data_IF_358792996355
#
_entry.id   IF_358792996355
#
_cell.length_a   1.000
_cell.length_b   1.000
_cell.length_c   1.000
_cell.angle_alpha   90.00
_cell.angle_beta   90.00
_cell.angle_gamma   90.00
#
_symmetry.space_group_name_H-M   'P 1'
#
loop_
_entity.id
_entity.type
_entity.pdbx_description
1 polymer ?
#
# COMPACT_ATOMS: atom_id res chain seq x y z
N UNK A 1 -19.20 -28.81 6.12
CA UNK A 1 -18.79 -27.97 6.58
C UNK A 1 -19.82 -26.95 7.32
N UNK A 2 -20.04 -26.86 8.39
CA UNK A 2 -20.81 -25.31 9.03
C UNK A 2 -20.42 -24.35 8.23
N UNK A 3 -21.29 -23.96 7.52
CA UNK A 3 -21.08 -22.10 7.26
C UNK A 3 -21.22 -21.28 8.52
N UNK A 4 -20.38 -20.90 9.50
CA UNK A 4 -20.37 -20.25 10.36
C UNK A 4 -20.84 -19.10 9.73
N UNK A 5 -22.14 -18.22 9.73
CA UNK A 5 -22.34 -16.95 8.95
C UNK A 5 -21.70 -16.04 9.46
N UNK A 6 -21.16 -16.12 8.26
CA UNK A 6 -19.98 -15.04 7.87
C UNK A 6 -21.06 -13.47 8.05
N UNK A 7 -20.26 -12.28 8.22
CA UNK A 7 -21.13 -11.50 9.07
C UNK A 7 -20.25 -10.26 8.38
N UNK A 8 -20.65 -8.90 7.89
CA UNK A 8 -19.88 -7.93 7.38
C UNK A 8 -20.39 -8.13 5.90
N UNK A 9 -19.09 -7.20 5.24
CA UNK A 9 -19.44 -7.24 3.82
C UNK A 9 -18.17 -8.00 3.31
N UNK A 10 -18.30 -9.24 2.01
CA UNK A 10 -17.24 -9.85 1.62
C UNK A 10 -17.87 -9.05 -0.17
N UNK A 11 -16.87 -8.98 -1.07
CA UNK A 11 -16.92 -8.67 -1.86
C UNK A 11 -16.96 -10.02 -3.15
N UNK A 12 -17.30 -10.44 -3.69
CA UNK A 12 -17.25 -11.11 -4.60
C UNK A 12 -16.05 -11.10 -5.81
N UNK A 13 -15.89 -12.06 -5.98
CA UNK A 13 -14.40 -11.82 -6.95
C UNK A 13 -14.79 -12.10 -8.03
N UNK A 14 -15.84 -12.29 -9.18
CA UNK A 14 -16.32 -11.32 -10.19
C UNK A 14 -17.49 -10.60 -9.84
N UNK A 15 -17.61 -9.31 -9.96
CA UNK A 15 -18.67 -8.64 -10.22
C UNK A 15 -19.38 -8.38 -11.04
N UNK A 16 -20.87 -7.64 -11.25
CA UNK A 16 -21.80 -7.21 -12.53
C UNK A 16 -22.52 -6.22 -12.36
N UNK A 17 -23.69 -5.65 -12.88
CA UNK A 17 -24.33 -4.76 -12.07
C UNK A 17 -24.88 -4.71 -11.29
N UNK A 18 -25.43 -6.05 -10.17
CA UNK A 18 -26.06 -6.28 -9.34
C UNK A 18 -25.07 -6.39 -7.51
N UNK A 19 -23.53 -5.74 -7.80
CA UNK A 19 -22.50 -6.17 -7.03
C UNK A 19 -22.55 -7.82 -6.39
N UNK A 20 -23.55 -8.62 -6.73
CA UNK A 20 -23.45 -10.07 -6.39
C UNK A 20 -22.10 -10.90 -7.52
N UNK A 21 -21.94 -11.83 -6.42
CA UNK A 21 -20.83 -12.94 -7.01
C UNK A 21 -21.40 -13.54 -8.61
N UNK A 22 -20.55 -13.77 -9.83
CA UNK A 22 -21.14 -14.24 -10.64
C UNK A 22 -19.67 -14.80 -11.81
N UNK A 23 -18.88 -15.11 -10.79
CA UNK A 23 -18.03 -16.20 -11.07
C UNK A 23 -18.28 -17.40 -11.49
N UNK A 24 -18.65 -18.15 -12.77
CA UNK A 24 -18.75 -19.52 -13.00
C UNK A 24 -18.18 -20.55 -12.24
N UNK A 25 -17.09 -20.40 -11.85
CA UNK A 25 -16.21 -21.45 -11.02
C UNK A 25 -16.71 -21.15 -9.34
N UNK A 26 -17.20 -21.59 -8.58
CA UNK A 26 -17.49 -21.38 -7.21
C UNK A 26 -16.04 -21.56 -6.37
N UNK A 27 -15.10 -22.01 -6.50
CA UNK A 27 -13.92 -22.08 -5.91
C UNK A 27 -13.17 -20.50 -5.15
N UNK A 28 -13.42 -19.61 -6.34
CA UNK A 28 -12.92 -18.34 -6.92
C UNK A 28 -13.75 -17.81 -5.62
N UNK A 29 -14.56 -17.65 -6.12
CA UNK A 29 -15.61 -16.85 -5.17
C UNK A 29 -15.49 -17.13 -4.25
N UNK A 30 -15.65 -18.27 -3.73
CA UNK A 30 -15.46 -19.25 -2.09
C UNK A 30 -14.24 -18.93 -1.56
N UNK A 31 -12.79 -18.74 -1.94
CA UNK A 31 -11.97 -19.17 -1.58
C UNK A 31 -11.07 -17.71 -1.72
N UNK A 32 -11.09 -17.01 -3.29
CA UNK A 32 -10.12 -16.20 -3.34
C UNK A 32 -10.67 -14.75 -2.68
N UNK A 33 -10.24 -14.85 -1.73
CA UNK A 33 -11.30 -13.70 -1.01
C UNK A 33 -10.42 -12.46 -0.15
N UNK A 34 -9.19 -12.30 -0.91
CA UNK A 34 -8.37 -11.25 -0.86
C UNK A 34 -8.70 -10.10 -1.79
N UNK A 35 -9.91 -10.42 -2.72
CA UNK A 35 -10.31 -9.03 -2.94
C UNK A 35 -11.00 -7.90 -2.28
N UNK A 36 -11.80 -8.39 -1.07
CA UNK A 36 -12.55 -7.74 0.38
C UNK A 36 -11.23 -6.78 0.53
N UNK A 37 -10.13 -7.27 0.83
CA UNK A 37 -9.10 -6.24 1.03
C UNK A 37 -8.49 -5.29 0.46
N UNK A 38 -8.65 -5.42 -0.99
CA UNK A 38 -8.05 -5.04 -2.42
C UNK A 38 -8.78 -3.99 -2.57
N UNK A 39 -10.16 -4.60 -2.58
CA UNK A 39 -11.11 -2.50 -2.55
C UNK A 39 -10.56 -2.18 -1.61
N UNK A 40 -10.50 -2.55 -0.29
CA UNK A 40 -10.46 -1.37 0.76
C UNK A 40 -9.17 -0.95 0.86
N UNK A 41 -8.03 -1.57 0.31
CA UNK A 41 -6.71 -0.88 0.11
C UNK A 41 -7.12 0.48 -0.76
N UNK A 42 -7.80 -0.01 -2.01
CA UNK A 42 -8.00 1.27 -3.10
C UNK A 42 -8.75 2.49 -1.97
N UNK A 43 -10.28 1.71 -1.64
CA UNK A 43 -10.47 3.05 -0.16
C UNK A 43 -9.64 3.40 0.36
N UNK A 44 -8.98 2.77 0.90
CA UNK A 44 -7.75 3.36 1.86
C UNK A 44 -7.10 4.65 1.36
N UNK A 45 -6.04 4.31 -0.11
CA UNK A 45 -5.50 5.03 -0.85
C UNK A 45 -6.74 5.94 -1.54
N UNK A 46 -7.59 6.21 -1.78
CA UNK A 46 -8.66 6.83 -2.11
C UNK A 46 -8.67 8.44 -0.89
N UNK A 47 -8.87 7.67 0.61
CA UNK A 47 -8.95 8.26 1.45
C UNK A 47 -7.98 9.48 1.82
N UNK A 48 -6.75 8.63 2.07
CA UNK A 48 -5.34 9.59 2.13
C UNK A 48 -5.14 10.27 1.01
N UNK A 49 -5.26 10.31 -0.01
CA UNK A 49 -5.01 10.89 -1.29
C UNK A 49 -6.23 12.28 -1.47
N UNK A 50 -7.04 12.31 -1.15
CA UNK A 50 -8.27 13.04 -1.08
C UNK A 50 -9.00 13.60 0.32
N UNK A 51 -8.73 12.88 1.54
CA UNK A 51 -9.35 13.36 2.57
C UNK A 51 -11.06 13.62 2.08
N UNK A 52 -11.76 13.10 1.75
CA UNK A 52 -13.38 13.09 1.08
C UNK A 52 -14.07 12.60 2.20
N UNK A 53 -14.07 13.82 3.09
CA UNK A 53 -15.02 13.63 4.30
C UNK A 53 -16.31 13.31 4.37
N UNK A 54 -16.85 13.42 2.90
CA UNK A 54 -18.36 13.45 2.70
C UNK A 54 -18.68 11.85 1.85
N UNK A 55 -17.68 11.50 1.62
CA UNK A 55 -18.04 9.61 0.97
C UNK A 55 -17.98 9.14 2.30
N UNK A 56 -16.48 9.35 2.99
CA UNK A 56 -16.67 8.17 4.40
C UNK A 56 -18.10 8.71 5.05
N UNK A 57 -18.29 9.76 5.81
CA UNK A 57 -19.33 10.21 6.96
C UNK A 57 -20.51 10.01 6.46
N UNK A 58 -21.12 10.26 5.49
CA UNK A 58 -22.58 11.13 4.87
C UNK A 58 -22.76 9.27 3.62
N UNK A 59 -22.17 8.93 3.10
CA UNK A 59 -22.72 8.77 1.52
C UNK A 59 -21.76 7.01 1.53
N UNK A 60 -22.10 6.35 2.60
CA UNK A 60 -21.84 5.41 2.98
C UNK A 60 -20.31 4.29 3.18
N UNK A 61 -19.09 5.61 2.97
CA UNK A 61 -18.12 5.14 2.76
C UNK A 61 -17.34 4.26 4.19
N UNK A 62 -18.07 4.72 5.56
CA UNK A 62 -18.30 4.46 6.66
C UNK A 62 -18.75 2.94 6.87
N UNK A 63 -19.48 3.09 6.80
CA UNK A 63 -20.50 1.73 6.61
C UNK A 63 -19.53 0.26 6.00
N UNK A 64 -18.71 0.84 4.44
CA UNK A 64 -18.71 0.01 4.04
C UNK A 64 -17.18 -0.70 4.72
N UNK A 65 -16.35 0.74 5.52
CA UNK A 65 -14.77 -0.27 5.70
C UNK A 65 -15.65 -0.84 6.82
N UNK A 66 -16.29 -0.17 8.18
CA UNK A 66 -16.78 -0.70 9.06
C UNK A 66 -17.14 -2.06 8.35
N UNK A 67 -18.14 -2.71 7.64
CA UNK A 67 -18.74 -3.93 7.15
C UNK A 67 -17.36 -4.80 6.72
N UNK A 68 -16.66 -4.37 6.10
CA UNK A 68 -15.30 -5.51 5.45
C UNK A 68 -14.47 -5.50 6.65
N UNK A 69 -14.32 -4.88 8.16
CA UNK A 69 -13.62 -5.18 9.06
C UNK A 69 -14.20 -5.93 9.97
N UNK A 70 -15.34 -6.15 9.95
CA UNK A 70 -16.21 -7.21 10.66
C UNK A 70 -16.08 -8.47 9.79
N UNK A 71 -16.50 -8.62 8.49
CA UNK A 71 -15.74 -9.78 7.75
C UNK A 71 -14.70 -10.21 7.82
N UNK A 72 -13.67 -9.63 8.29
CA UNK A 72 -12.13 -9.91 8.58
C UNK A 72 -12.38 -10.66 10.14
N UNK A 73 -12.66 -9.98 10.62
CA UNK A 73 -13.24 -10.57 12.29
C UNK A 73 -13.90 -11.97 12.41
N UNK A 74 -14.97 -12.16 11.83
CA UNK A 74 -15.56 -13.28 11.26
C UNK A 74 -14.98 -14.08 10.71
N UNK A 75 -13.58 -13.91 9.99
CA UNK A 75 -13.02 -14.77 9.04
C UNK A 75 -11.70 -15.59 9.52
N UNK A 76 -11.12 -14.39 10.74
CA UNK A 76 -10.51 -15.20 11.38
C UNK A 76 -10.62 -16.14 12.62
N UNK A 77 -9.72 -17.12 12.92
CA UNK A 77 -10.32 -18.35 13.88
C UNK A 77 -8.78 -18.22 14.98
N UNK A 78 -8.67 -18.00 15.97
CA UNK A 78 -7.99 -18.15 17.44
C UNK A 78 -6.70 -18.99 17.16
N UNK A 79 -5.45 -19.37 16.48
CA UNK A 79 -5.10 -21.00 17.31
C UNK A 79 -4.45 -20.84 18.38
N UNK A 80 -4.91 -21.37 19.47
CA UNK A 80 -4.20 -21.82 20.57
C UNK A 80 -2.66 -21.90 20.87
N UNK A 81 -2.37 -22.70 19.85
CA UNK A 81 -0.98 -23.35 19.51
C UNK A 81 -0.19 -22.71 19.12
N UNK A 82 -0.25 -21.36 18.43
CA UNK A 82 0.24 -20.50 17.87
C UNK A 82 0.31 -18.99 18.60
N UNK A 83 -0.67 -18.74 19.46
CA UNK A 83 -1.19 -17.36 20.26
C UNK A 83 -1.36 -16.59 18.99
N UNK A 84 -1.91 -16.86 17.80
CA UNK A 84 -2.13 -16.38 16.90
C UNK A 84 -3.30 -16.13 16.17
N UNK A 85 -3.87 -15.21 15.34
CA UNK A 85 -5.24 -15.61 14.45
C UNK A 85 -4.85 -16.23 13.06
N UNK A 86 -6.00 -17.20 12.62
CA UNK A 86 -5.76 -17.88 11.45
C UNK A 86 -6.85 -17.14 10.42
N UNK A 87 -6.29 -17.25 8.99
CA UNK A 87 -7.11 -17.28 7.89
C UNK A 87 -7.23 -18.67 7.17
N UNK A 88 -7.80 -19.38 7.20
CA UNK A 88 -7.79 -20.77 6.40
C UNK A 88 -8.44 -21.09 5.51
N UNK A 89 -8.12 -22.14 4.70
CA UNK A 89 -8.73 -22.55 3.75
C UNK A 89 -9.27 -21.12 2.19
N UNK A 90 -8.07 -20.36 2.28
CA UNK A 90 -7.88 -19.76 1.19
C UNK A 90 -7.75 -20.00 0.13
N UNK A 91 -7.44 -19.24 -1.62
CA UNK A 91 -6.75 -19.15 -2.19
C UNK A 91 -5.95 -18.04 -2.25
N UNK A 92 -5.01 -17.72 -2.53
CA UNK A 92 -4.52 -16.38 -2.51
C UNK A 92 -3.84 -16.07 -3.95
N UNK A 93 -3.68 -14.50 -4.02
CA UNK A 93 -2.96 -14.37 -5.42
C UNK A 93 -2.57 -15.53 -6.96
N UNK A 94 -1.60 -16.59 -5.87
CA UNK A 94 -1.27 -17.29 -6.57
C UNK A 94 -2.30 -18.46 -6.94
N UNK A 95 -3.01 -18.55 -7.74
CA UNK A 95 -4.00 -19.12 -8.01
C UNK A 95 -3.82 -21.06 -7.83
N UNK A 96 -2.26 -21.17 -8.27
CA UNK A 96 -2.05 -22.69 -8.50
C UNK A 96 -2.21 -23.50 -7.02
N UNK A 97 -2.24 -22.46 -6.01
CA UNK A 97 -2.43 -22.77 -4.80
C UNK A 97 -3.56 -23.04 -4.19
N UNK A 98 -4.43 -23.58 -3.30
CA UNK A 98 -5.79 -23.38 -3.16
C UNK A 98 -5.84 -24.31 -1.76
N UNK A 99 -6.64 -23.71 -1.03
CA UNK A 99 -7.20 -24.77 0.00
C UNK A 99 -6.40 -24.79 0.99
N UNK A 100 -5.56 -23.55 1.08
CA UNK A 100 -3.78 -22.95 1.79
C UNK A 100 -4.80 -22.56 3.24
N UNK A 101 -3.65 -22.35 4.21
CA UNK A 101 -3.94 -21.88 5.31
C UNK A 101 -2.72 -20.66 5.28
N UNK A 102 -3.12 -19.67 5.99
CA UNK A 102 -2.79 -18.54 6.07
C UNK A 102 -1.49 -17.85 5.61
N UNK A 103 -2.17 -18.10 3.69
CA UNK A 103 -1.88 -17.41 2.83
C UNK A 103 -1.05 -15.54 3.12
N UNK A 104 0.19 -15.50 3.10
CA UNK A 104 0.64 -14.30 3.30
C UNK A 104 0.28 -13.00 2.83
N UNK A 105 -0.03 -12.63 1.59
CA UNK A 105 -1.02 -11.75 1.33
C UNK A 105 -2.13 -11.59 1.64
N UNK A 106 -2.74 -12.85 1.62
CA UNK A 106 -4.66 -12.66 2.56
C UNK A 106 -4.20 -11.95 3.60
N UNK A 107 -3.91 -12.65 4.17
CA UNK A 107 -3.07 -12.45 6.01
C UNK A 107 -3.15 -10.77 6.34
N UNK A 108 -2.00 -10.41 5.55
CA UNK A 108 -1.36 -9.32 5.19
C UNK A 108 -2.42 -8.18 5.22
N UNK A 109 -3.00 -8.37 3.95
CA UNK A 109 -4.60 -7.03 3.16
C UNK A 109 -5.29 -7.37 4.08
N UNK A 110 -5.78 -8.41 5.13
CA UNK A 110 -6.92 -8.30 6.33
C UNK A 110 -6.42 -7.62 7.15
N UNK A 111 -5.04 -7.36 7.54
CA UNK A 111 -4.62 -6.93 8.51
C UNK A 111 -4.64 -5.22 8.33
N UNK A 112 -3.96 -4.88 7.03
CA UNK A 112 -4.48 -3.60 6.80
C UNK A 112 -5.29 -3.53 6.84
N UNK A 113 -6.59 -3.64 6.03
CA UNK A 113 -7.65 -3.79 6.59
C UNK A 113 -8.49 -3.10 7.51
N UNK A 114 -7.91 -4.03 8.68
CA UNK A 114 -8.66 -3.78 9.79
C UNK A 114 -7.88 -2.17 10.54
N UNK A 115 -6.19 -2.44 10.06
CA UNK A 115 -5.49 -1.59 10.82
C UNK A 115 -6.71 0.04 10.19
N UNK A 116 -6.80 0.16 9.13
CA UNK A 116 -7.60 1.47 8.22
C UNK A 116 -8.80 1.37 8.96
N UNK A 117 -9.21 0.56 9.21
CA UNK A 117 -10.90 0.79 9.30
C UNK A 117 -10.62 1.54 10.96
N UNK A 118 -9.55 0.85 11.81
CA UNK A 118 -9.63 1.74 13.37
C UNK A 118 -8.78 3.16 13.18
N UNK A 119 -8.33 3.25 11.86
CA UNK A 119 -7.68 4.95 11.80
C UNK A 119 -8.96 5.71 11.69
N UNK A 120 -9.81 5.29 10.50
CA UNK A 120 -11.04 5.76 10.04
C UNK A 120 -11.85 6.11 11.17
N UNK A 121 -12.07 5.15 12.23
CA UNK A 121 -13.00 5.23 13.51
C UNK A 121 -12.33 6.33 14.23
N UNK A 122 -10.67 6.32 14.65
CA UNK A 122 -10.48 7.37 15.26
C UNK A 122 -10.59 8.83 14.63
N UNK A 123 -10.37 8.49 13.56
CA UNK A 123 -10.61 9.84 12.57
C UNK A 123 -11.83 10.39 13.01
N UNK A 124 -13.24 9.83 12.99
CA UNK A 124 -14.43 10.36 12.85
C UNK A 124 -15.00 10.12 14.56
N UNK A 125 -13.71 10.25 15.54
CA UNK A 125 -14.15 9.91 17.38
C UNK A 125 -15.30 8.84 16.99
N UNK A 126 -15.50 8.11 16.69
CA UNK A 126 -16.12 6.79 16.77
C UNK A 126 -15.31 5.49 17.54
N UNK A 127 -16.03 5.28 19.13
CA UNK A 127 -15.36 4.38 19.30
C UNK A 127 -14.53 2.60 18.62
N UNK A 128 -13.30 2.73 18.43
CA UNK A 128 -12.71 1.34 17.89
C UNK A 128 -13.17 0.45 18.88
N UNK A 129 -13.38 -0.87 17.86
CA UNK A 129 -14.04 -1.94 18.87
C UNK A 129 -12.45 -2.66 19.04
N UNK A 130 -12.33 -2.48 20.20
CA UNK A 130 -11.08 -4.14 20.74
C UNK A 130 -10.44 -5.46 19.87
N UNK A 131 -11.48 -6.03 19.17
CA UNK A 131 -11.16 -6.67 18.56
C UNK A 131 -10.60 -6.90 17.18
N UNK A 132 -10.73 -5.44 16.46
CA UNK A 132 -10.39 -5.27 15.26
C UNK A 132 -8.83 -4.93 15.45
N UNK A 133 -8.53 -4.35 16.69
CA UNK A 133 -6.72 -4.32 16.80
C UNK A 133 -6.16 -4.66 17.20
N UNK A 134 -7.01 -6.28 18.14
CA UNK A 134 -6.47 -7.53 18.86
C UNK A 134 -5.76 -8.41 17.37
N UNK A 135 -7.11 -8.67 16.61
CA UNK A 135 -7.22 -9.18 15.30
C UNK A 135 -5.69 -8.82 14.48
N UNK A 136 -5.78 -7.43 14.00
CA UNK A 136 -4.85 -6.88 13.41
C UNK A 136 -3.27 -7.15 13.97
N UNK A 137 -3.41 -6.85 14.97
CA UNK A 137 -1.91 -6.92 15.66
C UNK A 137 -1.55 -8.99 15.48
N UNK A 138 -2.45 -9.65 15.44
CA UNK A 138 -2.25 -11.23 16.33
C UNK A 138 -2.58 -11.92 14.88
N UNK A 139 -2.86 -11.54 14.19
CA UNK A 139 -2.92 -12.30 12.51
C UNK A 139 -1.65 -12.45 12.18
N UNK A 140 -1.41 -14.02 12.14
CA UNK A 140 -0.04 -14.52 11.34
C UNK A 140 0.38 -13.96 9.42
N UNK A 141 1.15 -13.19 9.58
CA UNK A 141 1.87 -13.52 8.30
C UNK A 141 2.87 -14.18 8.15
N UNK A 142 2.99 -15.45 7.50
CA UNK A 142 3.95 -16.46 7.47
C UNK A 142 5.37 -15.82 7.15
N UNK A 143 6.37 -16.06 7.87
CA UNK A 143 7.77 -15.37 7.84
C UNK A 143 8.59 -16.59 8.38
N UNK A 144 9.84 -16.64 7.97
CA UNK A 144 10.55 -17.80 8.01
C UNK A 144 11.99 -16.61 8.86
N UNK A 145 12.21 -16.84 10.03
CA UNK A 145 13.23 -15.92 10.75
C UNK A 145 14.50 -16.49 10.28
N UNK A 146 15.02 -17.27 9.75
CA UNK A 146 16.56 -17.86 9.32
C UNK A 146 16.33 -17.54 8.36
N UNK A 147 15.72 -17.88 6.73
CA UNK A 147 16.06 -17.43 5.67
C UNK A 147 15.46 -15.76 5.11
N UNK A 148 15.03 -15.53 6.40
CA UNK A 148 14.08 -13.61 6.57
C UNK A 148 13.46 -13.64 4.85
N UNK A 149 13.29 -14.53 4.68
CA UNK A 149 11.83 -14.05 3.65
C UNK A 149 9.78 -14.64 4.17
N UNK A 150 9.03 -14.09 3.48
CA UNK A 150 7.59 -14.50 3.74
C UNK A 150 7.33 -16.26 3.41
N UNK A 151 7.41 -17.04 3.52
CA UNK A 151 6.54 -18.33 3.02
C UNK A 151 5.54 -18.10 2.71
N UNK A 152 4.32 -18.42 1.16
CA UNK A 152 3.82 -17.99 0.34
C UNK A 152 2.69 -17.97 1.50
N UNK A 153 2.71 -19.18 2.41
CA UNK A 153 1.39 -20.09 3.09
C UNK A 153 2.19 -20.44 4.05
N UNK A 154 1.24 -21.34 4.78
CA UNK A 154 1.57 -22.14 6.17
C UNK A 154 1.74 -23.83 5.01
N UNK A 155 3.14 -24.04 5.34
CA UNK A 155 3.84 -25.82 4.65
C UNK A 155 4.32 -25.04 3.19
N UNK A 156 4.47 -24.22 2.61
CA UNK A 156 5.02 -23.59 1.28
C UNK A 156 6.31 -24.40 1.37
N UNK A 157 6.47 -24.94 0.30
CA UNK A 157 7.87 -25.52 0.03
C UNK A 157 8.93 -24.28 -0.84
N UNK A 158 9.65 -24.19 -0.76
CA UNK A 158 10.88 -23.31 -1.50
C UNK A 158 10.70 -23.99 -2.72
N UNK A 159 10.93 -23.47 -3.85
CA UNK A 159 10.78 -24.22 -5.45
C UNK A 159 9.57 -24.63 -6.05
N UNK A 160 8.72 -24.38 -5.40
CA UNK A 160 7.11 -24.73 -5.47
C UNK A 160 7.01 -23.40 -6.91
N UNK A 161 6.53 -23.68 -7.87
CA UNK A 161 6.10 -22.93 -9.43
C UNK A 161 4.81 -22.10 -8.56
N UNK A 162 4.76 -21.39 -9.12
CA UNK A 162 4.02 -19.40 -8.80
C UNK A 162 3.31 -19.27 -9.91
N UNK A 163 2.06 -19.56 -9.86
CA UNK A 163 1.30 -18.78 -11.71
C UNK A 163 1.88 -17.11 -11.58
N UNK A 164 1.45 -16.71 -10.37
CA UNK A 164 1.64 -14.85 -10.73
C UNK A 164 2.19 -14.02 -9.53
N UNK A 165 2.14 -12.86 -9.42
CA UNK A 165 2.92 -12.00 -8.28
C UNK A 165 1.72 -11.90 -7.18
N UNK A 166 2.77 -13.04 -5.92
CA UNK A 166 1.94 -13.16 -4.47
C UNK A 166 2.23 -12.28 -3.28
N UNK A 167 3.77 -13.20 -2.62
CA UNK A 167 4.51 -12.71 -1.52
C UNK A 167 4.99 -11.06 -2.33
N UNK A 168 4.91 -11.07 -3.47
CA UNK A 168 5.80 -10.29 -4.19
C UNK A 168 5.31 -8.55 -3.95
N UNK A 169 3.70 -8.59 -3.62
CA UNK A 169 2.75 -7.87 -3.52
C UNK A 169 2.95 -7.51 -2.08
N UNK A 170 3.46 -8.24 -1.12
CA UNK A 170 3.33 -7.90 0.27
C UNK A 170 4.46 -6.35 0.43
N UNK A 171 5.49 -5.87 -0.76
CA UNK A 171 6.01 -4.77 -0.68
C UNK A 171 5.31 -3.56 -1.59
N UNK A 172 4.96 -3.64 -2.47
CA UNK A 172 4.12 -2.88 -3.64
C UNK A 172 2.98 -4.04 -4.07
N UNK A 173 1.83 -3.63 -4.01
CA UNK A 173 1.24 -2.15 -3.75
C UNK A 173 0.89 -2.60 -1.87
N UNK A 174 0.89 -3.41 -1.15
CA UNK A 174 0.32 -3.42 0.13
C UNK A 174 1.10 -2.89 1.19
N UNK A 175 2.51 -2.53 0.70
CA UNK A 175 3.66 -1.67 2.12
C UNK A 175 3.14 -2.52 3.02
N UNK A 176 3.77 -4.21 3.27
CA UNK A 176 3.43 -4.47 4.46
C UNK A 176 4.95 -4.06 4.90
N UNK A 177 5.23 -3.58 6.04
CA UNK A 177 6.31 -3.04 7.12
C UNK A 177 7.54 -4.61 6.82
N UNK A 178 8.47 -3.90 6.11
CA UNK A 178 9.19 -5.24 5.86
C UNK A 178 10.93 -4.39 6.38
N UNK A 179 11.88 -5.50 6.20
CA UNK A 179 13.35 -4.79 6.49
C UNK A 179 13.85 -5.23 4.72
N UNK A 180 14.67 -4.22 4.05
CA UNK A 180 14.99 -4.16 2.62
C UNK A 180 15.60 -5.74 2.50
N UNK A 181 16.12 -6.17 3.28
CA UNK A 181 17.03 -7.44 3.20
C UNK A 181 15.64 -8.59 3.21
N UNK A 182 14.84 -8.59 3.77
CA UNK A 182 13.51 -9.44 3.98
C UNK A 182 12.39 -8.87 2.34
N UNK A 183 12.60 -7.99 1.61
CA UNK A 183 12.14 -7.60 0.54
C UNK A 183 12.94 -7.61 -0.47
N UNK A 184 14.02 -8.15 -0.22
CA UNK A 184 15.14 -8.29 -1.43
C UNK A 184 15.01 -9.92 -1.50
N UNK A 185 15.13 -10.93 -0.29
CA UNK A 185 15.19 -12.21 -0.37
C UNK A 185 13.65 -12.64 -0.79
N UNK A 186 12.25 -11.91 -0.14
CA UNK A 186 11.02 -12.85 -1.23
C UNK A 186 11.40 -12.18 -2.65
N UNK A 187 11.79 -11.12 -3.31
CA UNK A 187 11.79 -10.96 -4.44
C UNK A 187 12.65 -12.07 -5.46
N UNK A 188 13.97 -12.46 -4.46
CA UNK A 188 15.04 -13.80 -4.88
C UNK A 188 14.25 -14.98 -4.72
N UNK A 189 13.52 -15.35 -3.81
CA UNK A 189 12.62 -16.73 -4.08
C UNK A 189 11.39 -16.95 -4.77
N UNK A 190 10.72 -15.62 -4.83
CA UNK A 190 9.33 -15.78 -6.29
C UNK A 190 10.30 -15.72 -7.54
N UNK A 191 11.07 -14.84 -7.76
CA UNK A 191 11.55 -14.62 -9.29
C UNK A 191 11.62 -15.62 -10.33
N UNK A 192 12.58 -16.77 -9.88
CA UNK A 192 12.71 -17.48 -10.37
C UNK A 192 11.61 -19.17 -10.65
N UNK A 193 11.09 -18.75 -9.83
CA UNK A 193 9.46 -19.99 -9.79
C UNK A 193 8.55 -19.13 -9.93
N UNK A 194 8.33 -18.13 -10.53
CA UNK A 194 6.59 -17.62 -11.16
C UNK A 194 7.02 -17.84 -12.62
N UNK A 195 5.41 -18.19 -13.34
CA UNK A 195 5.67 -18.93 -14.42
C UNK A 195 5.79 -17.81 -15.35
N UNK A 196 6.86 -18.07 -16.57
CA UNK A 196 7.21 -17.10 -17.23
C UNK A 196 5.82 -16.59 -18.32
N UNK A 197 5.25 -17.44 -18.62
CA UNK A 197 4.00 -17.58 -19.59
C UNK A 197 2.77 -17.09 -18.35
N UNK A 198 2.73 -16.35 -17.48
CA UNK A 198 2.02 -16.19 -16.73
C UNK A 198 1.15 -14.81 -17.08
N UNK A 199 0.24 -14.62 -16.22
CA UNK A 199 -0.20 -13.39 -16.69
C UNK A 199 0.24 -11.89 -16.59
N UNK A 200 0.16 -10.78 -17.37
CA UNK A 200 1.21 -9.86 -17.85
C UNK A 200 0.98 -8.34 -16.79
N UNK A 201 0.11 -8.99 -15.42
CA UNK A 201 0.51 -8.33 -14.40
C UNK A 201 2.06 -8.17 -13.94
N UNK A 202 2.32 -9.99 -13.55
CA UNK A 202 3.27 -10.09 -12.66
C UNK A 202 4.81 -9.48 -12.81
N UNK A 203 5.07 -9.65 -14.07
CA UNK A 203 6.84 -8.82 -13.89
C UNK A 203 6.43 -7.58 -13.87
N UNK A 204 5.37 -6.46 -13.83
CA UNK A 204 5.91 -5.46 -13.35
C UNK A 204 5.31 -4.83 -11.84
N UNK A 205 5.19 -5.70 -11.22
CA UNK A 205 5.05 -6.20 -9.59
C UNK A 205 6.33 -6.20 -9.31
N UNK A 206 7.24 -7.21 -9.85
CA UNK A 206 8.76 -7.23 -9.62
C UNK A 206 9.15 -6.11 -9.89
N UNK A 207 9.30 -5.28 -11.12
CA UNK A 207 9.75 -4.27 -11.36
C UNK A 207 9.86 -3.10 -10.33
N UNK A 208 8.81 -3.25 -9.87
CA UNK A 208 8.83 -2.17 -8.87
C UNK A 208 9.26 -2.21 -7.47
N UNK A 209 8.84 -3.72 -7.16
CA UNK A 209 10.05 -4.33 -6.33
C UNK A 209 11.80 -4.30 -6.10
N UNK A 210 12.24 -4.32 -7.71
CA UNK A 210 13.92 -4.26 -7.80
C UNK A 210 13.50 -2.50 -7.62
N UNK A 211 13.55 -1.78 -8.34
CA UNK A 211 13.49 -0.47 -8.22
C UNK A 211 12.97 0.51 -7.04
N UNK A 212 12.55 -0.37 -6.02
CA UNK A 212 12.24 0.30 -4.54
C UNK A 212 13.28 -0.34 -3.72
N UNK A 213 14.39 -1.44 -4.59
CA UNK A 213 15.90 -1.78 -3.44
C UNK A 213 16.90 -0.91 -4.97
N UNK A 214 16.62 -0.23 -5.58
CA UNK A 214 17.32 0.74 -6.47
C UNK A 214 18.14 0.00 -7.50
N UNK A 215 18.08 -1.51 -7.48
CA UNK A 215 18.53 -2.26 -8.49
C UNK A 215 17.91 -2.47 -9.78
N UNK A 216 18.24 -1.00 -10.27
CA UNK A 216 17.51 -0.65 -11.63
C UNK A 216 18.14 -1.64 -13.15
N UNK A 217 18.85 -2.40 -12.54
CA UNK A 217 18.93 -3.14 -13.86
C UNK A 217 18.31 -4.82 -13.89
N UNK A 218 17.88 -5.28 -12.67
CA UNK A 218 16.86 -6.10 -12.53
C UNK A 218 15.67 -5.91 -12.45
N UNK A 219 15.45 -4.73 -11.91
CA UNK A 219 13.91 -4.49 -12.57
C UNK A 219 14.14 -4.17 -14.39
N UNK A 220 14.64 -3.51 -15.21
CA UNK A 220 14.52 -3.20 -16.38
C UNK A 220 14.60 -5.02 -16.96
N UNK A 221 14.96 -5.92 -16.68
CA UNK A 221 15.01 -6.92 -16.76
C UNK A 221 13.50 -7.70 -16.72
N UNK A 222 12.95 -7.45 -15.87
CA UNK A 222 11.39 -7.35 -15.65
C UNK A 222 10.22 -6.67 -16.70
N UNK A 223 10.67 -5.30 -16.54
CA UNK A 223 10.40 -4.56 -17.65
C UNK A 223 10.08 -5.02 -18.95
N UNK A 224 11.38 -5.11 -19.24
CA UNK A 224 11.48 -6.15 -20.61
C UNK A 224 10.41 -7.57 -20.81
N UNK A 225 9.76 -8.22 -19.92
CA UNK A 225 9.25 -9.14 -20.32
C UNK A 225 7.83 -8.72 -20.32
N UNK A 226 7.48 -7.51 -19.87
CA UNK A 226 6.08 -7.12 -19.77
C UNK A 226 6.13 -6.74 -21.23
N UNK A 227 7.22 -6.41 -22.11
CA UNK A 227 6.71 -6.26 -23.79
C UNK A 227 6.72 -7.33 -24.16
N UNK A 228 7.01 -8.50 -23.67
CA UNK A 228 6.41 -9.97 -24.84
C UNK A 228 4.76 -9.97 -24.56
N UNK A 229 4.02 -9.39 -23.66
CA UNK A 229 2.73 -9.18 -23.38
C UNK A 229 1.74 -8.35 -25.00
N UNK A 230 2.95 -8.00 -25.48
CA UNK A 230 2.10 -6.40 -26.71
C UNK A 230 2.67 -6.89 -28.18
N UNK A 231 1.48 -7.46 -28.49
CA UNK A 231 0.85 -7.76 -29.68
C UNK A 231 0.40 -6.67 -31.05
N UNK A 232 1.33 -6.41 -32.06
CA UNK A 232 1.24 -5.73 -32.86
C UNK A 232 0.52 -6.03 -33.65
N UNK A 233 -0.05 -5.49 -34.86
CA UNK A 233 0.26 -4.19 -34.98
C UNK A 233 -0.13 -2.97 -33.72
N UNK A 234 -1.15 -3.29 -33.13
CA UNK A 234 -1.99 -2.27 -32.50
C UNK A 234 -1.44 -2.07 -31.34
N UNK A 235 -0.56 -2.85 -30.63
CA UNK A 235 -0.08 -3.07 -29.95
C UNK A 235 -0.90 -2.89 -28.45
N UNK A 236 -1.96 -4.06 -28.63
CA UNK A 236 -2.71 -4.70 -27.92
C UNK A 236 -1.81 -5.14 -26.37
N UNK A 237 -2.16 -5.56 -25.34
CA UNK A 237 -1.88 -6.18 -24.71
C UNK A 237 -2.90 -7.69 -24.57
N UNK A 238 -1.97 -8.93 -24.30
CA UNK A 238 -2.63 -10.00 -24.03
C UNK A 238 -2.26 -10.36 -22.79
N UNK A 239 -3.10 -11.22 -22.22
CA UNK A 239 -2.93 -11.72 -20.39
C UNK A 239 -1.67 -12.52 -20.88
N UNK A 240 -1.54 -13.28 -21.68
CA UNK A 240 -0.42 -14.44 -21.72
C UNK A 240 0.82 -14.10 -22.65
N UNK A 241 1.70 -14.52 -22.74
CA UNK A 241 2.60 -13.53 -23.64
C UNK A 241 3.00 -14.43 -24.91
N UNK A 242 2.44 -15.75 -24.91
CA UNK A 242 2.10 -16.92 -26.14
C UNK A 242 0.88 -16.23 -26.97
N UNK A 243 0.01 -15.18 -26.63
CA UNK A 243 -0.92 -14.75 -27.24
C UNK A 243 -1.86 -15.18 -26.39
N UNK A 244 -2.15 -15.84 -26.11
CA UNK A 244 -3.71 -16.78 -25.25
C UNK A 244 -3.68 -15.81 -24.08
N UNK A 245 -5.11 -16.30 -23.74
CA UNK A 245 -6.06 -15.69 -22.60
C UNK A 245 -6.98 -14.50 -22.98
N UNK A 246 -7.05 -13.73 -21.96
CA UNK A 246 -7.72 -12.43 -22.49
C UNK A 246 -7.11 -11.22 -23.50
N UNK A 247 -7.77 -10.62 -24.31
CA UNK A 247 -7.23 -9.77 -25.25
C UNK A 247 -8.02 -8.48 -24.50
N UNK A 248 -6.84 -7.50 -24.93
CA UNK A 248 -7.30 -5.92 -24.30
C UNK A 248 -6.92 -6.13 -22.67
N UNK A 249 -6.15 -7.13 -22.22
CA UNK A 249 -5.65 -7.31 -20.64
C UNK A 249 -5.67 -6.08 -19.99
N UNK A 250 -6.55 -5.24 -19.67
CA UNK A 250 -6.06 -4.02 -18.71
C UNK A 250 -5.60 -3.90 -17.68
N UNK A 251 -5.95 -5.36 -17.10
CA UNK A 251 -4.76 -5.69 -15.50
C UNK A 251 -3.43 -5.40 -16.28
N UNK A 252 -2.65 -6.21 -17.48
CA UNK A 252 -1.26 -6.25 -17.38
C UNK A 252 -1.39 -4.87 -17.90
N UNK A 253 -1.96 -3.59 -18.95
CA UNK A 253 -2.08 -2.26 -19.18
C UNK A 253 -1.38 -1.37 -17.84
N UNK A 254 -2.39 -2.08 -16.59
CA UNK A 254 -2.72 -0.90 -15.39
C UNK A 254 -1.64 -1.23 -14.46
N UNK A 255 -0.97 -2.66 -14.46
CA UNK A 255 0.42 -3.05 -14.16
C UNK A 255 1.56 -2.19 -14.84
N UNK A 256 1.88 -2.49 -16.27
CA UNK A 256 3.09 -1.90 -16.07
C UNK A 256 2.85 -0.06 -16.12
N UNK A 257 1.55 0.50 -16.43
CA UNK A 257 2.03 1.94 -15.63
C UNK A 257 1.85 1.86 -14.68
N UNK A 258 1.27 1.13 -13.74
CA UNK A 258 1.89 1.01 -12.06
C UNK A 258 3.44 1.37 -12.06
N UNK A 259 4.37 0.24 -12.77
CA UNK A 259 5.47 0.08 -12.46
C UNK A 259 6.03 1.18 -13.31
N UNK A 260 5.70 1.80 -14.29
CA UNK A 260 6.16 3.38 -14.15
C UNK A 260 6.15 4.26 -13.68
N UNK A 261 5.11 4.46 -13.24
CA UNK A 261 4.73 5.56 -12.12
C UNK A 261 5.25 5.36 -10.79
N UNK A 262 4.49 3.91 -9.96
CA UNK A 262 4.93 3.86 -8.84
C UNK A 262 6.47 3.27 -8.36
N UNK A 263 7.22 2.45 -9.45
CA UNK A 263 8.21 1.94 -9.72
C UNK A 263 9.55 3.19 -9.91
N UNK A 264 8.86 3.97 -11.06
CA UNK A 264 10.16 5.22 -11.53
C UNK A 264 10.05 6.25 -10.27
N UNK A 265 9.04 6.69 -9.83
CA UNK A 265 8.94 7.97 -8.62
C UNK A 265 9.17 7.69 -8.00
N UNK A 266 9.15 5.83 -7.62
CA UNK A 266 8.87 5.85 -5.75
C UNK A 266 7.75 6.21 -4.91
N UNK A 267 6.90 6.32 -5.79
CA UNK A 267 5.53 6.64 -5.22
C UNK A 267 5.02 5.89 -4.31
N UNK A 268 4.31 6.55 -3.11
CA UNK A 268 4.02 5.67 -2.12
C UNK A 268 3.14 6.50 -1.37
N UNK A 269 1.92 6.34 -1.54
CA UNK A 269 0.96 6.66 -0.35
C UNK A 269 0.51 6.28 0.91
N UNK A 270 1.15 7.31 2.04
CA UNK A 270 0.60 6.98 3.47
C UNK A 270 0.02 7.48 4.22
N UNK A 271 -0.56 7.15 5.09
CA UNK A 271 -1.93 8.14 6.28
C UNK A 271 -1.22 9.38 6.43
N UNK A 272 -0.08 9.95 6.24
CA UNK A 272 0.36 11.19 6.48
C UNK A 272 0.97 11.97 5.57
N UNK A 273 1.34 11.53 4.73
CA UNK A 273 2.29 12.04 3.54
C UNK A 273 2.19 11.13 2.06
N UNK A 274 2.45 11.93 0.90
CA UNK A 274 3.16 10.83 0.16
C UNK A 274 4.25 11.14 -0.12
N UNK A 275 4.78 10.06 -0.28
CA UNK A 275 6.59 9.72 -0.48
C UNK A 275 7.14 9.37 -1.81
N UNK A 276 7.91 10.27 -1.91
CA UNK A 276 8.87 9.87 -3.45
C UNK A 276 9.99 9.59 -3.32
N UNK A 277 10.37 8.68 -4.04
CA UNK A 277 12.26 7.98 -3.89
C UNK A 277 12.29 7.52 -5.21
N UNK A 278 13.25 8.24 -5.95
CA UNK A 278 12.79 7.90 -7.45
C UNK A 278 14.14 7.10 -7.80
N UNK A 279 13.58 5.89 -8.81
CA UNK A 279 15.00 4.99 -9.10
C UNK A 279 14.12 4.70 -10.29
N UNK A 280 15.21 5.16 -11.63
CA UNK A 280 15.06 4.46 -12.95
C UNK A 280 15.81 3.48 -13.25
N UNK A 281 15.86 3.01 -14.53
CA UNK A 281 16.97 2.50 -15.42
C UNK A 281 17.96 4.21 -16.23
N UNK A 282 19.01 3.75 -16.45
CA UNK A 282 19.82 4.63 -16.70
C UNK A 282 19.73 5.45 -18.87
N UNK A 283 19.08 4.12 -19.38
CA UNK A 283 18.19 4.64 -20.34
C UNK A 283 17.39 5.40 -20.40
N UNK A 284 16.74 6.12 -19.19
CA UNK A 284 15.79 7.28 -18.74
C UNK A 284 16.40 8.19 -18.64
N UNK A 285 16.07 9.53 -18.94
CA UNK A 285 17.41 10.59 -18.38
C UNK A 285 16.12 11.78 -18.21
N UNK A 286 15.12 11.66 -18.54
CA UNK A 286 13.64 12.56 -17.91
C UNK A 286 12.42 11.92 -17.54
N UNK A 287 11.79 12.01 -16.56
CA UNK A 287 10.46 11.42 -16.54
C UNK A 287 9.74 12.83 -16.32
N UNK A 288 8.67 13.08 -16.94
CA UNK A 288 7.37 14.28 -16.17
C UNK A 288 6.06 13.31 -16.02
N UNK A 289 5.77 13.58 -14.88
CA UNK A 289 4.47 13.23 -14.60
C UNK A 289 3.54 14.27 -14.31
N UNK A 290 2.68 14.33 -14.95
CA UNK A 290 1.73 15.63 -14.81
C UNK A 290 0.33 15.17 -14.51
N UNK A 291 -0.59 15.79 -13.75
CA UNK A 291 -1.82 15.90 -13.47
C UNK A 291 -2.27 14.74 -11.72
N UNK A 292 -0.87 14.69 -10.97
CA UNK A 292 -0.53 14.09 -9.74
C UNK A 292 -1.52 15.33 -9.38
N UNK A 293 -2.86 14.47 -8.01
CA UNK A 293 -3.83 15.11 -7.27
C UNK A 293 -3.57 14.33 -6.03
N UNK A 294 -3.24 15.48 -5.11
CA UNK A 294 -3.01 14.90 -3.31
C UNK A 294 -3.18 16.05 -2.71
N UNK A 295 -4.47 15.74 -1.77
CA UNK A 295 -5.35 16.45 -0.58
C UNK A 295 -6.22 18.08 -1.44
N UNK A 296 -6.76 17.59 -2.31
CA UNK A 296 -6.86 18.87 -3.71
C UNK A 296 -5.59 19.65 -4.10
N UNK A 297 -4.76 19.45 -4.17
CA UNK A 297 -3.38 20.10 -5.40
C UNK A 297 -3.31 19.19 -5.88
N UNK A 298 -3.09 20.12 -6.94
CA UNK A 298 -2.81 19.86 -8.34
C UNK A 298 -1.07 19.73 -8.35
N UNK A 299 -0.58 18.97 -8.98
CA UNK A 299 0.91 18.75 -8.93
C UNK A 299 1.92 18.01 -10.17
N UNK A 300 2.95 18.54 -11.16
CA UNK A 300 3.58 18.56 -11.80
C UNK A 300 4.84 17.96 -11.34
N UNK A 301 5.65 16.96 -11.35
CA UNK A 301 7.02 16.21 -11.15
C UNK A 301 7.47 16.51 -12.80
N UNK A 302 8.85 16.79 -12.59
CA UNK A 302 10.07 16.72 -13.60
C UNK A 302 11.42 16.15 -12.68
N UNK A 303 11.58 14.96 -13.08
CA UNK A 303 12.75 13.99 -12.35
C UNK A 303 14.02 13.69 -13.25
N UNK A 304 14.84 14.05 -13.40
CA UNK A 304 16.24 13.09 -13.95
C UNK A 304 16.81 13.25 -12.74
N UNK A 305 18.14 12.56 -13.67
CA UNK A 305 19.26 11.83 -13.08
C UNK A 305 19.64 12.80 -11.54
N UNK A 306 20.09 14.35 -11.61
CA UNK A 306 20.45 15.24 -11.23
C UNK A 306 19.15 15.85 -9.96
N UNK A 307 18.19 16.16 -10.80
CA UNK A 307 17.34 17.26 -10.55
C UNK A 307 15.98 16.59 -10.32
N UNK A 308 15.11 17.43 -9.00
CA UNK A 308 14.01 17.22 -9.33
C UNK A 308 13.34 18.35 -8.81
N UNK A 309 12.22 18.56 -10.21
CA UNK A 309 11.44 19.30 -9.87
C UNK A 309 10.08 19.44 -9.50
N UNK A 310 9.32 20.06 -8.73
CA UNK A 310 7.70 20.22 -8.69
C UNK A 310 7.16 21.37 -8.88
N UNK A 311 6.32 21.29 -9.69
CA UNK A 311 5.55 22.56 -9.71
C UNK A 311 4.39 22.25 -9.06
N UNK A 312 3.34 23.36 -8.69
CA UNK A 312 2.01 23.05 -8.26
C UNK A 312 1.07 24.25 -8.61
N UNK A 313 0.28 23.90 -9.55
CA UNK A 313 -0.69 24.32 -10.48
C UNK A 313 -2.20 24.54 -9.76
N UNK A 314 -2.35 24.15 -8.69
CA UNK A 314 -3.36 24.40 -8.10
C UNK A 314 -3.06 24.04 -6.49
N UNK A 315 -3.45 24.61 -5.41
CA UNK A 315 -3.21 24.76 -3.96
C UNK A 315 -4.55 25.16 -3.08
N UNK A 316 -5.19 24.40 -2.90
CA UNK A 316 -6.88 24.93 -2.42
C UNK A 316 -6.59 24.92 -0.71
N UNK A 317 -5.57 24.43 -0.18
CA UNK A 317 -5.21 23.76 1.25
C UNK A 317 -4.69 25.45 2.11
N UNK A 318 -5.19 25.51 2.99
CA UNK A 318 -4.26 25.87 4.17
C UNK A 318 -4.59 25.70 5.26
N UNK A 319 -3.43 25.53 5.86
CA UNK A 319 -2.15 25.52 5.32
C UNK A 319 -1.64 24.94 4.09
N UNK A 320 -0.92 25.30 3.47
CA UNK A 320 -0.18 24.70 1.88
C UNK A 320 0.39 23.11 2.34
N UNK A 321 0.51 22.15 1.23
CA UNK A 321 1.60 21.58 0.96
C UNK A 321 3.29 21.73 1.90
N UNK A 322 3.81 20.93 2.63
CA UNK A 322 5.30 21.09 2.13
C UNK A 322 6.22 20.04 1.72
N UNK A 323 6.83 20.18 1.44
CA UNK A 323 7.79 19.29 0.84
C UNK A 323 9.18 18.83 2.00
N UNK A 324 9.53 17.98 2.33
CA UNK A 324 10.09 17.55 3.07
C UNK A 324 11.63 16.89 2.97
N UNK A 325 12.38 17.33 2.83
CA UNK A 325 13.44 15.94 2.68
C UNK A 325 14.03 14.56 3.41
N UNK A 326 13.78 13.50 3.09
CA UNK A 326 13.95 12.58 4.19
C UNK A 326 15.52 12.54 4.68
N UNK A 327 16.44 12.67 3.70
CA UNK A 327 18.01 12.57 4.24
C UNK A 327 18.24 13.76 5.29
N UNK A 328 17.79 15.11 4.88
CA UNK A 328 18.13 16.56 5.53
C UNK A 328 16.99 17.13 6.57
N UNK A 329 15.99 16.33 6.56
CA UNK A 329 15.18 17.24 7.10
C UNK A 329 14.43 18.37 6.64
N UNK A 330 14.99 19.32 5.64
CA UNK A 330 14.50 20.40 4.59
C UNK A 330 13.18 20.59 4.61
N UNK A 331 12.62 21.71 4.85
CA UNK A 331 11.42 21.53 4.84
C UNK A 331 11.17 23.06 3.57
N UNK A 332 10.17 22.59 2.83
CA UNK A 332 9.51 24.27 1.65
C UNK A 332 8.16 23.96 1.52
N UNK A 333 7.26 24.89 1.77
CA UNK A 333 6.54 25.23 1.49
C UNK A 333 6.32 25.40 0.09
N UNK A 334 5.06 24.71 -0.36
CA UNK A 334 4.64 24.49 -1.60
C UNK A 334 3.36 25.50 -2.02
N UNK A 335 3.45 26.29 -2.58
CA UNK A 335 2.76 27.37 -2.84
C UNK A 335 1.89 27.18 -4.53
N UNK A 336 0.93 27.64 -4.52
CA UNK A 336 0.65 28.10 -5.89
C UNK A 336 1.12 28.67 -6.95
N UNK A 337 1.22 27.94 -8.51
CA UNK A 337 2.00 28.59 -9.15
C UNK A 337 3.38 28.59 -8.88
N UNK A 338 4.02 28.00 -7.68
CA UNK A 338 5.70 28.34 -7.47
C UNK A 338 6.10 26.86 -8.08
N UNK A 339 7.24 26.62 -7.87
CA UNK A 339 8.30 25.79 -8.87
C UNK A 339 9.18 25.39 -7.50
N UNK A 340 9.60 24.52 -7.34
CA UNK A 340 10.83 24.48 -6.16
C UNK A 340 11.45 23.29 -6.90
N UNK A 341 13.08 23.09 -7.78
CA UNK A 341 14.01 22.30 -8.19
C UNK A 341 14.87 22.13 -6.85
N UNK A 342 15.16 21.09 -7.19
CA UNK A 342 16.38 20.44 -5.98
C UNK A 342 16.60 19.11 -6.42
N UNK A 343 18.20 19.05 -5.72
CA UNK A 343 18.51 17.42 -6.17
C UNK A 343 17.87 16.12 -6.37
N UNK A 344 17.86 15.77 -6.65
CA UNK A 344 17.22 14.01 -6.94
C UNK A 344 17.63 13.05 -5.64
N UNK A 345 16.55 13.55 -4.94
CA UNK A 345 16.58 12.34 -3.65
C UNK A 345 15.12 12.27 -2.76
N UNK A 346 15.27 11.53 -1.84
CA UNK A 346 13.74 11.21 -1.22
C UNK A 346 13.19 12.24 -0.55
N UNK A 347 12.29 12.24 -0.72
CA UNK A 347 10.99 13.37 -0.29
C UNK A 347 9.53 12.82 0.23
N UNK A 348 9.49 13.35 0.89
CA UNK A 348 7.67 13.53 1.29
C UNK A 348 6.97 14.80 1.21
N UNK A 349 5.57 14.69 1.03
CA UNK A 349 4.83 15.61 0.56
C UNK A 349 3.80 15.44 1.67
N UNK A 350 3.35 16.63 2.93
CA UNK A 350 2.74 16.62 3.50
C UNK A 350 1.42 17.67 3.81
N UNK A 351 0.42 18.25 4.18
CA UNK A 351 0.41 19.15 5.00
C UNK A 351 0.79 19.77 6.15
N UNK A 352 1.18 21.07 5.40
CA UNK A 352 1.82 22.08 6.88
C UNK A 352 1.28 21.62 8.01
N UNK A 353 2.40 21.49 8.90
CA UNK A 353 1.93 21.92 10.46
C UNK A 353 1.27 19.91 10.94
N UNK A 354 0.83 19.47 9.75
CA UNK A 354 0.53 18.38 10.69
C UNK A 354 2.24 17.75 11.00
N UNK A 355 2.38 17.67 12.77
CA UNK A 355 2.96 16.92 13.56
C UNK A 355 3.59 15.37 12.97
N UNK A 356 3.80 14.56 12.45
CA UNK A 356 4.14 13.23 12.12
C UNK A 356 3.48 12.61 13.78
N UNK A 357 2.45 12.27 13.42
CA UNK A 357 1.56 11.52 14.82
C UNK A 357 2.62 10.73 15.17
N UNK A 358 3.11 10.88 16.19
CA UNK A 358 3.83 10.02 17.30
C UNK A 358 3.16 8.87 17.57
N UNK A 359 3.18 8.15 16.79
CA UNK A 359 2.52 7.06 17.35
C UNK A 359 2.99 6.69 18.80
N UNK A 360 2.05 6.70 19.79
CA UNK A 360 2.77 6.61 21.05
C UNK A 360 2.25 5.50 21.41
N UNK A 361 3.18 4.48 21.07
CA UNK A 361 3.64 3.05 21.53
C UNK A 361 3.40 3.32 23.32
N UNK A 362 2.49 2.79 23.83
CA UNK A 362 1.70 2.57 24.77
C UNK A 362 3.01 3.33 25.94
N UNK A 363 3.10 4.33 26.59
CA UNK A 363 3.24 4.54 27.99
C UNK A 363 2.30 3.65 29.11
N UNK A 364 2.88 2.77 29.02
CA UNK A 364 2.35 1.90 30.58
C UNK A 364 2.36 3.26 31.46
N UNK A 365 1.87 3.76 32.48
CA UNK A 365 1.24 4.26 33.45
C UNK A 365 1.85 3.26 34.81
N UNK A 366 2.72 2.87 35.24
CA UNK A 366 2.71 2.23 36.14
C UNK A 366 2.54 2.83 37.30
N UNK A 367 1.42 2.46 38.06
CA UNK A 367 1.00 3.80 39.48
C UNK A 367 2.47 3.31 40.39
N UNK A 368 2.81 4.90 40.31
CA UNK A 368 3.88 5.22 41.83
C UNK A 368 4.82 6.11 41.64
N UNK A 369 5.39 6.39 40.23
CA UNK A 369 6.43 7.66 40.36
C UNK A 369 5.57 8.73 39.32
N UNK A 370 5.87 9.77 41.02
CA UNK A 370 5.60 11.34 39.92
C UNK A 370 7.02 11.75 39.31
N UNK A 371 7.00 12.40 38.18
CA UNK A 371 7.81 12.97 37.56
C UNK A 371 7.58 14.53 37.37
N UNK A 372 8.36 15.33 37.78
CA UNK A 372 8.29 16.83 38.27
C UNK A 372 8.73 17.44 36.83
N UNK A 373 8.27 17.89 36.09
CA UNK A 373 8.74 18.57 34.55
C UNK A 373 9.25 20.12 35.26
N UNK A 374 9.83 20.60 34.68
CA UNK A 374 11.03 22.09 35.15
C UNK A 374 9.94 23.11 34.49
N UNK A 375 9.51 23.97 35.09
CA UNK A 375 8.93 25.38 34.87
C UNK A 375 9.80 26.13 33.70
N UNK A 376 9.54 26.14 32.83
CA UNK A 376 9.89 27.00 31.87
C UNK A 376 9.71 28.77 32.25
N UNK A 377 10.74 29.15 33.27
CA UNK A 377 10.69 30.69 33.40
C UNK A 377 10.69 31.64 31.93
N UNK A 378 9.40 32.37 31.82
CA UNK A 378 9.95 33.24 30.66
C UNK A 378 10.19 34.23 30.18
N UNK A 379 10.59 34.51 29.03
CA UNK A 379 11.53 36.03 28.68
C UNK A 379 10.65 36.53 28.23
N UNK A 380 9.89 37.81 29.20
CA UNK A 380 9.65 38.61 28.97
C UNK A 380 10.01 39.70 29.01
N UNK A 381 10.23 40.04 27.94
CA UNK A 381 11.07 42.19 28.02
C UNK A 381 10.30 43.04 27.97
N UNK A 382 10.45 43.54 29.11
CA UNK A 382 9.62 44.79 29.57
C UNK A 382 10.33 46.32 28.49
N UNK A 383 9.72 46.67 28.11
CA UNK A 383 9.80 47.90 27.67
C UNK A 383 9.88 49.58 28.93
N UNK A 384 9.90 50.50 29.14
CA UNK A 384 10.31 51.16 29.94
C UNK A 384 8.94 52.14 29.29
N UNK A 385 8.31 52.97 30.60
CA UNK A 385 7.12 53.80 30.69
C UNK A 385 7.57 55.14 29.58
N UNK A 386 6.46 55.92 29.25
CA UNK A 386 5.76 57.10 29.55
C UNK A 386 4.21 56.99 29.88
N UNK A 387 3.14 57.64 30.31
CA UNK A 387 3.27 58.83 31.47
C UNK A 387 2.09 59.74 31.34
N UNK A 388 1.14 60.02 31.92
CA UNK A 388 0.09 60.50 32.25
C UNK A 388 -0.95 59.71 32.69
#
# INVERSE_FOLDING_TARGET
MDVFSQQGAKFPWESAATGREVCPEDIYGAQEIHITGDVLMAFEQYYYTTRDQKLFRTDGGWELVSAVAQYWCSRMVWSEEEQCYHIRGVMPPDEYHYQVDNSAYTNAVAQRSLNFAAGVARDFLIPVPEEWVERAKKVKVPFDAVRKYHPEYDGYSPGEPVKQADVVLLGFPLMHPMHPEVRRNDLVMYEPVTELSGPAMTWSMFAVGWLELKETQRAQGQLNKCFSNITEPFKIWVENSDGSGAVNFLTGMGGFLQAVLFGYTGFRITETNLRFDPAFPSDVNKLEVTGVSYLGSKLKFTITKEEMRIAVTKCPLHPPLEAVLEESGQRFPLHEGATSTRANSALILRQYGEKPILCLTHVVLVPGQSISFPTAAGCIQRAPSEGL
#
